data_IF_560849164747
#
_entry.id   IF_560849164747
#
_cell.length_a   1.000
_cell.length_b   1.000
_cell.length_c   1.000
_cell.angle_alpha   90.00
_cell.angle_beta   90.00
_cell.angle_gamma   90.00
#
_symmetry.space_group_name_H-M   'P 1'
#
loop_
_entity.id
_entity.type
_entity.pdbx_description
1 polymer ?
#
# COMPACT_ATOMS: atom_id res chain seq x y z
N UNK A 1 10.02 -10.66 -7.42
CA UNK A 1 10.65 -10.72 -6.31
C UNK A 1 9.31 -11.63 -5.52
N UNK A 2 9.37 -12.63 -4.36
CA UNK A 2 8.77 -13.41 -3.71
C UNK A 2 8.64 -12.37 -2.32
N UNK A 3 7.22 -12.48 -2.58
CA UNK A 3 6.69 -11.32 -1.09
C UNK A 3 5.84 -12.03 -0.20
N UNK A 4 6.08 -12.43 1.04
CA UNK A 4 4.76 -13.17 2.02
C UNK A 4 4.03 -11.87 2.78
N UNK A 5 3.14 -12.87 3.01
CA UNK A 5 1.94 -12.74 3.33
C UNK A 5 2.26 -11.61 5.13
N UNK A 6 3.21 -12.28 6.10
CA UNK A 6 3.61 -11.75 6.77
C UNK A 6 4.78 -10.36 6.55
N UNK A 7 5.37 -10.18 5.77
CA UNK A 7 6.36 -9.04 5.08
C UNK A 7 5.50 -8.17 4.26
N UNK A 8 4.36 -8.29 4.14
CA UNK A 8 3.05 -7.38 3.76
C UNK A 8 2.31 -6.42 5.06
N UNK A 9 2.39 -7.64 5.98
CA UNK A 9 1.55 -6.49 7.11
C UNK A 9 2.12 -6.21 8.02
N UNK A 10 3.86 -6.62 8.43
CA UNK A 10 4.97 -6.11 9.32
C UNK A 10 4.97 -4.65 8.40
N UNK A 11 4.95 -4.56 6.99
CA UNK A 11 5.22 -3.46 6.15
C UNK A 11 4.17 -2.61 6.56
N UNK A 12 2.87 -2.79 6.39
CA UNK A 12 1.82 -1.61 6.38
C UNK A 12 1.27 -1.34 8.14
N UNK A 13 2.00 -2.09 8.90
CA UNK A 13 1.93 -1.68 10.30
C UNK A 13 3.21 -0.77 10.56
N UNK A 14 4.10 -0.93 10.16
CA UNK A 14 5.48 0.06 10.25
C UNK A 14 5.07 1.41 9.71
N UNK A 15 4.57 1.41 8.70
CA UNK A 15 3.91 2.56 7.49
C UNK A 15 2.25 2.83 8.58
N UNK A 16 2.15 2.60 9.24
CA UNK A 16 0.63 2.54 9.82
C UNK A 16 -0.72 2.90 8.79
N UNK A 17 -0.63 1.82 7.63
CA UNK A 17 -1.32 1.98 6.61
C UNK A 17 -2.69 1.14 7.00
N UNK A 18 -3.73 1.45 6.94
CA UNK A 18 -4.89 0.42 6.51
C UNK A 18 -4.89 -0.65 5.39
N UNK A 19 -5.64 -1.34 5.88
CA UNK A 19 -5.85 -2.06 3.78
C UNK A 19 -6.70 -1.62 3.05
N UNK A 20 -6.87 -2.44 1.79
CA UNK A 20 -7.18 -1.10 0.81
C UNK A 20 -7.27 0.52 0.52
N UNK A 21 -6.01 0.22 -0.10
CA UNK A 21 -5.39 1.81 -0.29
C UNK A 21 -4.47 1.37 -1.60
N UNK A 22 -4.25 2.77 -2.59
CA UNK A 22 -3.86 3.11 -3.02
C UNK A 22 -2.37 3.33 -3.45
N UNK A 23 -1.83 2.69 -4.45
CA UNK A 23 -0.21 3.24 -4.58
C UNK A 23 0.47 4.37 -4.28
N UNK A 24 -0.73 5.71 -4.85
CA UNK A 24 -0.24 7.02 -4.10
C UNK A 24 -0.74 7.20 -2.57
N UNK A 25 -1.44 6.22 -1.71
CA UNK A 25 -2.01 6.75 -0.19
C UNK A 25 -0.25 6.17 0.25
N UNK A 26 -0.18 4.92 -0.60
CA UNK A 26 1.88 4.65 0.17
C UNK A 26 2.86 5.50 0.30
N UNK A 27 2.61 6.39 -1.26
CA UNK A 27 3.63 7.25 -1.47
C UNK A 27 3.54 8.47 -0.29
N UNK A 28 2.21 8.81 -0.30
CA UNK A 28 2.03 10.10 0.55
C UNK A 28 2.00 9.71 1.94
N UNK A 29 2.06 8.33 2.34
CA UNK A 29 2.27 8.43 3.42
C UNK A 29 3.76 8.03 4.41
N UNK A 30 4.84 7.50 3.27
CA UNK A 30 6.24 7.41 2.84
C UNK A 30 6.63 8.89 2.86
N UNK A 31 6.52 9.91 2.47
CA UNK A 31 6.63 10.95 1.90
C UNK A 31 6.29 11.62 3.44
N UNK A 32 5.40 11.44 4.58
CA UNK A 32 4.49 12.17 5.70
C UNK A 32 5.67 11.32 6.77
N UNK A 33 6.30 9.93 6.87
CA UNK A 33 7.09 9.74 7.56
C UNK A 33 8.16 10.04 7.84
N UNK A 34 8.64 9.98 6.18
CA UNK A 34 10.29 10.47 6.06
C UNK A 34 10.64 12.09 6.50
N UNK A 35 9.74 12.97 6.84
CA UNK A 35 9.68 14.41 6.74
C UNK A 35 9.44 14.22 8.36
N UNK A 36 9.50 13.46 9.06
CA UNK A 36 9.08 13.38 10.35
C UNK A 36 9.97 12.51 10.93
N UNK A 37 10.67 11.23 10.06
CA UNK A 37 11.88 10.29 11.07
C UNK A 37 12.95 10.85 10.29
N UNK A 38 13.25 12.05 9.70
CA UNK A 38 14.44 12.32 9.35
C UNK A 38 15.64 12.41 10.43
N UNK A 39 17.13 11.98 10.28
CA UNK A 39 17.50 12.37 11.52
C UNK A 39 18.37 13.89 11.33
N UNK A 40 18.06 14.91 10.35
CA UNK A 40 18.14 16.32 10.34
C UNK A 40 17.13 16.79 10.93
N UNK A 41 16.22 16.33 11.52
CA UNK A 41 14.99 16.77 12.09
C UNK A 41 15.02 16.36 13.55
N UNK A 42 15.86 15.24 14.19
CA UNK A 42 15.68 14.62 15.15
C UNK A 42 14.92 13.21 15.57
N UNK A 43 15.14 12.55 14.19
CA UNK A 43 14.44 11.30 13.74
C UNK A 43 15.63 10.34 14.23
N UNK A 44 15.80 8.86 13.73
CA UNK A 44 16.93 7.99 13.88
C UNK A 44 16.18 7.40 12.31
N UNK A 45 18.05 7.31 11.90
CA UNK A 45 18.30 6.59 10.99
C UNK A 45 17.90 5.20 10.88
N UNK A 46 17.59 4.53 12.06
CA UNK A 46 17.31 3.02 11.84
C UNK A 46 15.71 2.85 11.86
N UNK A 47 14.73 4.13 12.19
CA UNK A 47 13.55 4.35 12.02
C UNK A 47 13.31 4.40 10.32
N UNK A 48 14.24 5.05 9.43
CA UNK A 48 13.98 5.93 8.13
C UNK A 48 14.66 4.40 7.14
N UNK A 49 15.20 3.98 7.60
CA UNK A 49 15.86 2.52 7.00
C UNK A 49 14.96 1.48 6.94
N UNK A 50 13.67 1.35 8.55
CA UNK A 50 12.44 0.40 8.71
C UNK A 50 11.78 1.50 7.37
N UNK A 51 11.32 2.30 7.81
CA UNK A 51 10.55 2.83 6.44
C UNK A 51 11.06 2.72 5.40
N UNK A 52 11.90 2.93 4.81
CA UNK A 52 12.58 2.56 3.31
C UNK A 52 11.92 1.19 3.24
N UNK A 53 12.74 0.34 3.65
CA UNK A 53 12.41 -1.34 3.37
C UNK A 53 10.88 -1.27 3.64
N UNK A 54 10.09 -1.16 4.21
CA UNK A 54 8.64 -0.94 4.07
C UNK A 54 7.89 -0.67 2.86
N UNK A 55 8.58 0.81 2.46
CA UNK A 55 8.34 1.21 1.30
C UNK A 55 8.50 0.45 -0.30
N UNK A 56 9.93 0.07 -0.11
CA UNK A 56 9.94 -0.53 -1.03
C UNK A 56 9.38 -2.12 -1.75
N UNK A 57 9.28 -3.09 -0.49
CA UNK A 57 8.35 -3.81 -0.17
C UNK A 57 7.13 -3.82 -0.99
N UNK A 58 6.10 -2.78 -0.70
CA UNK A 58 4.88 -2.37 -0.64
C UNK A 58 4.67 -1.80 -2.60
N UNK A 59 5.60 -0.83 -2.51
CA UNK A 59 5.99 -0.98 -4.23
C UNK A 59 6.29 -1.80 -5.37
N UNK A 60 7.00 -2.98 -4.48
CA UNK A 60 7.82 -3.73 -5.40
C UNK A 60 6.47 -4.69 -5.54
N UNK A 61 5.85 -5.06 -4.59
CA UNK A 61 4.53 -6.46 -4.25
C UNK A 61 3.28 -5.53 -5.26
N UNK A 62 3.30 -3.96 -5.49
CA UNK A 62 2.00 -3.93 -6.08
C UNK A 62 2.34 -3.55 -7.74
N UNK A 63 4.06 -2.88 -8.30
CA UNK A 63 3.66 -3.21 -9.55
C UNK A 63 4.48 -4.35 -10.13
N UNK A 64 4.69 -5.35 -9.28
CA UNK A 64 4.76 -6.80 -10.02
C UNK A 64 3.00 -7.32 -10.51
N UNK A 65 2.19 -6.50 -9.77
CA UNK A 65 0.61 -7.00 -10.25
C UNK A 65 0.28 -6.79 -11.70
N UNK A 66 -0.50 -8.19 -12.12
CA UNK A 66 -0.95 -8.35 -13.77
C UNK A 66 -2.43 -8.12 -13.27
N UNK A 67 -2.80 -7.10 -14.50
CA UNK A 67 -4.31 -6.67 -14.52
C UNK A 67 -4.86 -7.78 -15.55
N UNK A 68 -6.06 -8.07 -15.56
CA UNK A 68 -6.99 -8.80 -16.82
C UNK A 68 -7.62 -7.45 -17.09
N UNK A 69 -8.30 -6.36 -16.50
CA UNK A 69 -8.96 -5.54 -16.87
C UNK A 69 -10.73 -5.98 -17.69
N UNK A 70 -10.94 -6.92 -16.45
CA UNK A 70 -12.30 -7.42 -16.95
C UNK A 70 -13.29 -7.06 -16.06
N UNK A 71 -14.50 -7.05 -16.50
CA UNK A 71 -15.46 -6.48 -15.84
C UNK A 71 -15.47 -6.79 -14.21
N UNK A 72 -15.07 -7.98 -13.62
CA UNK A 72 -15.22 -8.74 -12.60
C UNK A 72 -13.63 -7.78 -11.46
N UNK A 73 -12.73 -7.67 -11.85
CA UNK A 73 -11.91 -6.85 -11.54
C UNK A 73 -11.98 -5.27 -11.29
N UNK A 74 -12.73 -4.66 -12.63
CA UNK A 74 -13.08 -3.45 -12.32
C UNK A 74 -13.82 -3.11 -11.62
N UNK A 75 -15.11 -3.94 -11.16
CA UNK A 75 -15.98 -3.97 -10.25
C UNK A 75 -15.62 -4.19 -8.80
N UNK A 76 -14.32 -4.81 -8.67
CA UNK A 76 -13.62 -4.90 -7.44
C UNK A 76 -13.05 -3.83 -6.61
N UNK A 77 -12.91 -3.16 -7.91
CA UNK A 77 -11.93 -1.77 -7.60
C UNK A 77 -12.79 -0.70 -7.31
N UNK A 78 -13.67 -0.72 -7.83
CA UNK A 78 -14.82 0.61 -7.63
C UNK A 78 -15.83 0.14 -6.24
N UNK A 79 -15.47 1.53 -5.54
CA UNK A 79 -16.40 1.34 -4.40
C UNK A 79 -17.93 1.72 -4.89
N UNK A 80 -18.56 1.96 -5.68
CA UNK A 80 -19.61 2.37 -6.50
C UNK A 80 -20.11 1.40 -7.06
N UNK A 81 -19.25 0.08 -7.80
CA UNK A 81 -20.26 -0.73 -8.98
C UNK A 81 -20.86 -1.79 -7.59
N UNK A 82 -20.32 -1.94 -7.24
CA UNK A 82 -21.02 -3.48 -6.00
C UNK A 82 -22.37 -3.14 -5.87
N UNK A 83 -23.34 -1.48 -6.01
CA UNK A 83 -24.64 -2.16 -5.75
C UNK A 83 -25.92 -2.19 -6.91
N UNK A 84 -25.51 -2.72 -8.09
CA UNK A 84 -25.86 -2.58 -9.53
C UNK A 84 -25.73 -4.45 -9.68
N UNK A 85 -25.02 -5.27 -9.11
CA UNK A 85 -25.41 -6.77 -9.47
C UNK A 85 -26.08 -7.22 -8.31
N UNK A 86 -26.41 -7.01 -7.19
CA UNK A 86 -27.26 -7.38 -6.06
C UNK A 86 -28.92 -7.92 -6.55
N UNK A 87 -29.39 -7.04 -7.37
CA UNK A 87 -30.64 -6.38 -7.70
C UNK A 87 -31.05 -6.83 -9.28
N UNK A 88 -30.73 -8.18 -10.16
CA UNK A 88 -31.54 -8.39 -10.97
C UNK A 88 -32.81 -9.41 -11.03
N UNK A 89 -33.50 -9.11 -10.65
CA UNK A 89 -34.89 -9.95 -10.64
C UNK A 89 -34.96 -11.15 -11.24
#
# INVERSE_FOLDING_TARGET
MIFTYEEINDALETMSLPRYITREDIKNRYRHLAKKLHPDVGGSAEEMERLNRAYELLVGYIEDFKYSFDEIEIAKQSPILDHSQRFKP
#
